data_IF_797912685063
#
_entry.id   IF_797912685063
#
_cell.length_a   1.000
_cell.length_b   1.000
_cell.length_c   1.000
_cell.angle_alpha   90.00
_cell.angle_beta   90.00
_cell.angle_gamma   90.00
#
_symmetry.space_group_name_H-M   'P 1'
#
loop_
_entity.id
_entity.type
_entity.pdbx_description
1 polymer ?
#
# COMPACT_ATOMS: atom_id res chain seq x y z
N UNK A 1 -21.40 -0.24 0.83
CA UNK A 1 -22.03 -1.52 0.65
C UNK A 1 -21.20 -2.07 -0.94
N UNK A 2 -20.22 -3.01 -0.75
CA UNK A 2 -19.37 -3.46 -1.66
C UNK A 2 -20.72 -4.43 -2.81
N UNK A 3 -19.87 -4.00 -4.28
CA UNK A 3 -20.55 -4.39 -5.32
C UNK A 3 -20.71 -5.83 -5.56
N UNK A 4 -19.98 -6.63 -4.82
CA UNK A 4 -19.92 -8.27 -4.58
C UNK A 4 -20.24 -8.59 -3.32
N UNK A 5 -20.19 -9.65 -2.74
CA UNK A 5 -20.37 -10.24 -1.75
C UNK A 5 -18.53 -10.27 -1.73
N UNK A 6 -17.95 -11.11 -0.13
CA UNK A 6 -17.09 -11.15 0.67
C UNK A 6 -17.09 -12.80 0.52
N UNK A 7 -15.96 -13.74 0.28
CA UNK A 7 -15.79 -15.04 0.65
C UNK A 7 -15.27 -14.79 2.10
N UNK A 8 -15.58 -15.63 2.55
CA UNK A 8 -15.28 -16.09 4.33
C UNK A 8 -14.10 -17.00 4.45
N UNK A 9 -13.02 -17.25 5.13
CA UNK A 9 -12.60 -18.86 5.23
C UNK A 9 -12.72 -19.55 5.55
N UNK A 10 -14.48 -20.14 5.93
CA UNK A 10 -15.56 -20.78 6.12
C UNK A 10 -15.66 -21.49 4.71
N UNK A 11 -16.33 -20.61 3.41
CA UNK A 11 -16.64 -20.44 2.20
C UNK A 11 -15.83 -20.81 1.36
N UNK A 12 -14.50 -20.63 1.53
CA UNK A 12 -13.60 -20.68 0.06
C UNK A 12 -13.00 -22.16 0.31
N UNK A 13 -12.50 -22.93 -0.70
CA UNK A 13 -11.34 -23.69 -0.83
C UNK A 13 -10.49 -24.20 0.32
N UNK A 14 -10.15 -25.27 1.39
CA UNK A 14 -8.90 -25.21 1.43
C UNK A 14 -7.36 -24.30 1.15
N UNK A 15 -7.42 -24.44 0.19
CA UNK A 15 -5.69 -24.12 -0.69
C UNK A 15 -6.20 -22.54 -0.07
N UNK A 16 -7.56 -21.90 -0.49
CA UNK A 16 -7.28 -20.60 0.15
C UNK A 16 -7.33 -19.97 1.39
N UNK A 17 -7.98 -21.05 2.65
CA UNK A 17 -7.86 -20.47 3.83
C UNK A 17 -6.58 -19.83 4.22
N UNK A 18 -5.22 -20.40 4.23
CA UNK A 18 -4.34 -19.65 4.32
C UNK A 18 -4.09 -18.09 3.68
N UNK A 19 -4.86 -17.39 2.97
CA UNK A 19 -4.59 -16.31 3.32
C UNK A 19 -5.75 -15.00 3.82
N UNK A 20 -6.63 -15.81 4.70
CA UNK A 20 -7.43 -15.25 5.64
C UNK A 20 -6.38 -14.60 7.30
N UNK A 21 -5.97 -14.68 7.15
CA UNK A 21 -5.32 -14.32 8.62
C UNK A 21 -5.79 -13.53 9.98
N UNK A 22 -5.51 -14.53 11.05
CA UNK A 22 -5.92 -13.95 12.75
C UNK A 22 -5.77 -12.54 12.77
N UNK A 23 -6.39 -11.75 13.27
CA UNK A 23 -5.82 -9.99 13.97
C UNK A 23 -6.04 -9.10 12.31
N UNK A 24 -6.08 -9.66 11.08
CA UNK A 24 -5.59 -9.01 10.03
C UNK A 24 -7.33 -8.44 9.72
N UNK A 25 -7.52 -7.70 8.46
CA UNK A 25 -8.38 -7.13 7.91
C UNK A 25 -8.52 -8.47 6.99
N UNK A 26 -10.44 -8.51 7.02
CA UNK A 26 -10.81 -9.85 5.92
C UNK A 26 -11.52 -9.18 4.56
N UNK A 27 -11.52 -8.35 4.44
CA UNK A 27 -12.52 -7.51 3.33
C UNK A 27 -11.35 -7.91 1.80
N UNK A 28 -10.03 -7.03 1.47
CA UNK A 28 -9.36 -7.82 0.64
C UNK A 28 -9.14 -9.17 0.07
N UNK A 29 -8.74 -10.13 1.45
CA UNK A 29 -9.00 -11.66 1.00
C UNK A 29 -9.90 -12.10 0.42
N UNK A 30 -10.89 -11.75 1.33
CA UNK A 30 -12.37 -12.01 1.24
C UNK A 30 -12.74 -11.53 -0.84
N UNK A 31 -12.12 -10.68 -1.01
CA UNK A 31 -12.90 -9.66 -2.61
C UNK A 31 -11.89 -10.82 -3.15
N UNK A 32 -10.45 -10.95 -3.09
CA UNK A 32 -9.49 -11.97 -4.00
C UNK A 32 -10.23 -13.64 -3.95
N UNK A 33 -10.46 -13.53 -3.13
CA UNK A 33 -11.02 -14.69 -3.21
C UNK A 33 -11.58 -15.29 -4.45
N UNK A 34 -12.53 -14.94 -4.92
CA UNK A 34 -13.16 -14.90 -6.25
C UNK A 34 -12.62 -14.94 -7.22
N UNK A 35 -11.15 -14.66 -7.51
CA UNK A 35 -10.32 -15.05 -8.17
C UNK A 35 -9.25 -16.28 -7.61
N UNK A 36 -10.02 -17.64 -7.76
CA UNK A 36 -9.46 -18.71 -6.97
C UNK A 36 -7.68 -18.74 -7.10
N UNK A 37 -7.06 -18.71 -9.15
CA UNK A 37 -6.13 -18.94 -9.31
C UNK A 37 -5.38 -18.23 -8.90
N UNK A 38 -5.39 -16.83 -8.40
CA UNK A 38 -4.75 -15.72 -8.82
C UNK A 38 -4.66 -15.12 -7.49
N UNK A 39 -5.47 -15.25 -6.30
CA UNK A 39 -5.85 -14.86 -4.83
C UNK A 39 -4.63 -15.29 -4.14
N UNK A 40 -4.30 -16.53 -3.85
CA UNK A 40 -2.69 -16.43 -2.82
C UNK A 40 -1.82 -16.17 -3.37
N UNK A 41 -1.44 -16.14 -4.97
CA UNK A 41 -0.20 -15.20 -4.99
C UNK A 41 -0.06 -13.64 -5.04
N UNK A 42 -1.55 -12.69 -5.45
CA UNK A 42 -1.75 -11.96 -5.09
C UNK A 42 -1.31 -11.14 -3.65
N UNK A 43 -1.79 -12.04 -2.95
CA UNK A 43 -1.99 -12.07 -1.17
C UNK A 43 -0.48 -11.82 -1.05
N UNK A 44 0.38 -13.21 -1.05
CA UNK A 44 1.55 -13.10 -0.55
C UNK A 44 2.67 -12.02 -1.38
N UNK A 45 2.54 -11.93 -3.01
CA UNK A 45 3.03 -10.41 -3.37
C UNK A 45 2.63 -9.35 -2.57
N UNK A 46 1.41 -8.84 -2.24
CA UNK A 46 1.22 -7.93 -1.06
C UNK A 46 2.10 -8.22 -0.11
N UNK A 47 2.16 -8.82 0.53
CA UNK A 47 2.78 -9.47 1.85
C UNK A 47 4.22 -8.73 1.72
N UNK A 48 4.63 -9.16 0.81
CA UNK A 48 6.11 -9.35 0.41
C UNK A 48 6.64 -8.02 0.41
N UNK A 49 5.88 -6.99 -0.84
CA UNK A 49 5.94 -5.60 -0.16
C UNK A 49 5.93 -4.68 1.11
N UNK A 50 5.45 -5.21 1.83
CA UNK A 50 5.03 -4.87 3.48
C UNK A 50 6.06 -5.47 4.49
N UNK A 51 6.83 -6.78 3.90
CA UNK A 51 8.11 -6.94 5.06
C UNK A 51 9.18 -6.56 4.36
N UNK A 52 10.21 -6.83 5.39
CA UNK A 52 11.26 -6.54 5.12
C UNK A 52 12.34 -6.16 3.80
N UNK A 53 12.38 -5.16 3.29
CA UNK A 53 13.16 -4.91 2.03
C UNK A 53 14.05 -3.97 2.61
N UNK A 54 14.80 -3.20 1.43
CA UNK A 54 15.99 -2.58 1.69
C UNK A 54 15.23 -0.85 1.32
N UNK A 55 14.29 -0.79 1.03
CA UNK A 55 13.40 0.66 1.32
C UNK A 55 12.85 0.78 2.31
N UNK A 56 13.56 1.92 3.11
CA UNK A 56 12.52 2.27 4.29
C UNK A 56 11.05 2.20 4.18
N UNK A 57 10.32 1.69 5.59
CA UNK A 57 9.32 1.15 5.85
C UNK A 57 8.23 2.49 5.84
N UNK A 58 8.95 3.90 6.54
CA UNK A 58 8.52 5.06 6.02
C UNK A 58 8.44 5.90 4.71
N UNK A 59 9.11 5.66 4.07
CA UNK A 59 9.01 6.01 2.82
C UNK A 59 8.08 5.53 1.84
N UNK A 60 8.30 3.98 2.06
CA UNK A 60 7.29 2.80 1.47
C UNK A 60 5.87 3.09 2.08
N UNK A 61 5.74 3.54 3.45
CA UNK A 61 4.37 4.08 3.81
C UNK A 61 3.52 5.70 3.38
N UNK A 62 4.55 5.86 3.32
CA UNK A 62 4.46 7.15 2.99
C UNK A 62 3.29 7.73 1.62
N UNK A 63 4.52 6.87 0.49
CA UNK A 63 4.04 6.25 -1.06
C UNK A 63 2.88 5.97 -0.91
N UNK A 64 2.83 4.92 -0.20
CA UNK A 64 1.34 3.82 -0.27
C UNK A 64 0.20 4.90 0.38
N UNK A 65 0.27 5.56 1.12
CA UNK A 65 -0.75 6.78 1.97
C UNK A 65 -1.05 8.01 0.93
N UNK A 66 0.42 8.52 0.30
CA UNK A 66 -0.13 9.20 -0.83
C UNK A 66 -0.70 8.61 -2.35
N UNK A 67 -0.40 7.49 -2.36
CA UNK A 67 -1.43 6.95 -3.64
C UNK A 67 -2.99 6.36 -3.16
N UNK A 68 -3.01 5.94 -2.45
CA UNK A 68 -4.59 6.07 -1.65
C UNK A 68 -5.12 7.47 -1.36
N UNK A 69 -4.35 8.79 -1.51
CA UNK A 69 -5.08 9.98 -1.62
C UNK A 69 -5.34 10.17 -3.07
N UNK A 70 -4.43 10.17 -3.60
CA UNK A 70 -4.54 10.61 -5.29
C UNK A 70 -5.61 9.81 -5.74
N UNK A 71 -5.57 8.30 -5.64
CA UNK A 71 -6.80 7.57 -5.61
C UNK A 71 -8.06 7.63 -4.93
N UNK A 72 -8.50 8.97 -4.10
CA UNK A 72 -9.51 8.66 -3.44
C UNK A 72 -10.05 7.30 -2.38
N UNK A 73 -8.58 6.58 -2.33
CA UNK A 73 -9.04 5.01 -1.90
C UNK A 73 -9.49 5.27 -0.53
N UNK A 74 -10.31 5.42 0.53
CA UNK A 74 -10.83 5.16 1.77
C UNK A 74 -10.03 3.98 2.57
N UNK A 75 -10.89 2.94 1.96
CA UNK A 75 -10.03 1.48 2.32
C UNK A 75 -8.45 1.82 2.84
N UNK A 76 -7.98 1.61 1.59
CA UNK A 76 -6.29 1.66 1.69
C UNK A 76 -5.89 3.13 2.56
N UNK A 77 -6.53 3.99 2.52
CA UNK A 77 -6.13 4.81 3.05
C UNK A 77 -6.14 4.25 5.15
N UNK A 78 -6.99 4.23 5.58
CA UNK A 78 -7.55 3.36 6.68
C UNK A 78 -6.91 2.22 7.11
N UNK A 79 -5.78 1.44 6.27
CA UNK A 79 -5.11 0.01 6.22
C UNK A 79 -3.78 0.74 6.83
N UNK A 80 -3.53 1.53 5.47
CA UNK A 80 -1.91 2.16 5.40
C UNK A 80 -1.50 3.25 6.80
N UNK A 81 -2.67 3.92 7.32
CA UNK A 81 -2.70 4.50 8.55
C UNK A 81 -1.80 4.15 9.16
N UNK A 82 -2.90 3.14 9.58
CA UNK A 82 -2.15 2.35 11.10
C UNK A 82 -0.57 1.29 10.67
N UNK A 83 -0.83 1.11 9.35
CA UNK A 83 0.86 0.63 9.32
C UNK A 83 1.83 1.31 9.18
N UNK A 84 1.19 2.89 8.71
CA UNK A 84 2.37 4.05 8.65
C UNK A 84 2.60 4.31 9.65
N UNK A 85 1.83 4.23 10.90
CA UNK A 85 1.95 4.15 12.58
C UNK A 85 2.89 4.00 13.20
N UNK A 86 2.69 2.50 13.04
CA UNK A 86 3.69 1.19 13.00
C UNK A 86 5.37 1.10 12.31
N UNK A 87 5.73 1.79 11.17
CA UNK A 87 6.58 1.96 10.25
C UNK A 87 7.48 3.18 11.58
N UNK A 88 6.58 3.98 11.65
CA UNK A 88 7.13 4.96 12.57
C UNK A 88 7.01 6.71 12.05
N UNK A 89 5.83 6.59 10.94
CA UNK A 89 5.20 7.93 10.56
C UNK A 89 4.33 8.50 11.79
N UNK A 90 5.09 9.89 12.00
CA UNK A 90 4.33 10.73 12.63
C UNK A 90 2.78 11.21 12.22
N UNK A 91 2.36 12.16 13.07
CA UNK A 91 0.74 12.56 12.67
C UNK A 91 1.33 13.16 11.67
N UNK A 92 1.44 14.35 11.97
CA UNK A 92 2.46 15.52 11.18
C UNK A 92 2.67 14.76 9.87
N UNK A 93 3.12 13.63 9.64
CA UNK A 93 3.68 13.21 8.12
C UNK A 93 2.59 12.52 7.62
N UNK A 94 1.63 12.24 8.00
CA UNK A 94 0.24 11.90 7.73
C UNK A 94 -0.43 12.88 7.28
N UNK A 95 -0.52 13.92 8.37
CA UNK A 95 -1.14 14.93 8.08
C UNK A 95 -1.19 15.97 6.88
N UNK A 96 0.63 15.84 6.54
CA UNK A 96 0.68 16.46 5.46
C UNK A 96 0.45 15.43 4.00
N UNK A 97 0.51 14.31 4.04
CA UNK A 97 0.45 13.48 2.83
C UNK A 97 -1.29 13.93 2.72
N UNK A 98 -2.31 14.41 3.26
CA UNK A 98 -3.11 14.58 3.57
C UNK A 98 -3.79 15.99 3.01
N UNK A 99 -3.79 16.49 3.26
CA UNK A 99 -3.86 17.94 2.84
C UNK A 99 -2.87 18.74 2.35
N UNK A 100 -1.29 18.63 1.97
CA UNK A 100 -0.82 19.53 1.38
C UNK A 100 -1.10 19.72 -0.21
N UNK A 101 -0.80 20.06 -0.75
CA UNK A 101 -1.13 19.96 -2.42
C UNK A 101 0.28 19.51 -2.90
N UNK A 102 1.00 19.89 -2.53
CA UNK A 102 2.69 19.17 -3.38
C UNK A 102 3.43 18.45 -1.81
N UNK A 103 3.10 17.40 -1.15
CA UNK A 103 3.27 16.70 0.09
C UNK A 103 5.07 16.60 -0.21
N UNK A 104 5.51 16.49 -1.46
CA UNK A 104 6.92 16.37 -1.47
C UNK A 104 7.67 17.54 -1.07
N UNK A 105 6.80 18.31 -0.88
CA UNK A 105 7.88 19.90 -0.85
C UNK A 105 8.33 19.77 0.72
N UNK A 106 7.93 19.10 1.60
CA UNK A 106 7.65 18.63 3.60
C UNK A 106 8.81 18.00 3.33
N UNK A 107 9.02 16.66 3.26
CA UNK A 107 10.12 15.67 2.95
C UNK A 107 11.79 15.66 2.50
N UNK A 108 12.61 15.85 3.07
CA UNK A 108 13.77 15.58 2.03
C UNK A 108 14.27 14.37 1.51
N UNK A 109 15.35 14.61 1.09
CA UNK A 109 15.96 13.45 0.40
C UNK A 109 14.91 12.25 0.10
N UNK A 110 15.17 10.97 0.20
CA UNK A 110 14.88 10.14 0.02
C UNK A 110 13.16 10.26 -0.31
N UNK A 111 12.38 10.21 0.60
CA UNK A 111 11.02 10.37 0.74
C UNK A 111 10.40 11.45 -0.20
N UNK A 112 11.04 12.93 -0.10
CA UNK A 112 10.48 13.84 -1.20
C UNK A 112 10.34 13.12 -2.46
N UNK A 113 11.67 12.93 -3.38
CA UNK A 113 11.81 12.16 -4.46
C UNK A 113 11.11 11.19 -4.65
N UNK A 114 11.25 10.03 -3.28
CA UNK A 114 9.36 8.65 -3.52
C UNK A 114 7.92 9.42 -3.75
N UNK A 115 8.11 10.56 -3.35
CA UNK A 115 6.76 11.55 -3.46
C UNK A 115 6.27 11.76 -4.58
N UNK A 116 7.40 12.51 -5.51
CA UNK A 116 7.16 13.24 -6.59
C UNK A 116 7.26 11.95 -7.86
N UNK A 117 7.71 10.83 -7.55
CA UNK A 117 7.78 9.38 -8.35
C UNK A 117 6.62 9.13 -8.59
N UNK A 118 5.78 8.87 -7.12
CA UNK A 118 4.41 8.36 -6.57
C UNK A 118 2.83 9.09 -7.64
N UNK A 119 3.67 10.35 -7.51
CA UNK A 119 2.49 11.05 -8.02
C UNK A 119 2.62 10.83 -9.93
N UNK A 120 4.04 10.82 -10.23
CA UNK A 120 3.80 10.79 -12.05
C UNK A 120 3.61 8.95 -11.86
N UNK A 121 3.76 8.17 -11.37
CA UNK A 121 3.39 6.82 -11.77
C UNK A 121 1.50 6.89 -11.24
N UNK A 122 1.12 7.12 -10.47
CA UNK A 122 -0.34 7.54 -10.49
C UNK A 122 -1.13 8.46 -11.56
N UNK A 123 -0.51 9.31 -11.57
CA UNK A 123 -1.23 10.18 -12.56
C UNK A 123 -0.63 10.03 -13.87
N UNK A 124 0.36 9.65 -14.51
CA UNK A 124 0.67 9.46 -16.24
C UNK A 124 0.63 8.36 -15.92
N UNK A 125 1.33 6.99 -15.49
CA UNK A 125 0.98 5.54 -15.58
C UNK A 125 3.11 5.70 -16.10
N UNK A 126 3.88 7.14 -15.73
CA UNK A 126 4.91 6.54 -16.13
C UNK A 126 5.71 7.76 -15.54
N UNK A 127 7.65 7.54 -15.53
CA UNK A 127 8.27 8.30 -14.58
C UNK A 127 9.17 9.14 -15.92
N UNK A 128 9.41 10.52 -15.50
CA UNK A 128 10.18 11.22 -16.07
C UNK A 128 11.55 10.66 -15.51
N UNK A 129 12.50 10.51 -16.76
CA UNK A 129 14.13 10.50 -16.71
C UNK A 129 14.59 11.61 -15.56
N UNK A 130 14.58 12.44 -15.52
CA UNK A 130 14.52 13.14 -14.38
C UNK A 130 14.46 13.04 -13.03
N UNK A 131 13.54 12.49 -12.95
CA UNK A 131 12.72 12.23 -11.21
C UNK A 131 13.44 10.84 -11.20
N UNK A 132 13.50 9.80 -11.94
CA UNK A 132 14.07 8.16 -12.06
C UNK A 132 16.08 9.12 -11.47
N UNK A 133 16.95 9.87 -12.42
CA UNK A 133 17.75 10.40 -12.01
C UNK A 133 17.90 10.66 -10.66
N UNK A 134 17.07 11.54 -10.46
CA UNK A 134 17.18 12.36 -9.05
C UNK A 134 16.80 11.03 -7.62
N UNK A 135 16.01 9.89 -8.26
CA UNK A 135 15.43 9.13 -7.13
C UNK A 135 17.24 8.68 -6.94
N UNK A 136 17.98 7.53 -7.76
CA UNK A 136 18.63 7.48 -8.37
C UNK A 136 20.21 7.75 -7.59
N UNK A 137 19.89 9.44 -6.59
CA UNK A 137 21.16 10.20 -5.91
C UNK A 137 20.77 9.73 -4.30
N UNK A 138 19.81 9.01 -4.24
CA UNK A 138 18.90 9.07 -2.96
C UNK A 138 18.78 7.57 -2.66
N UNK A 139 18.57 6.87 -3.39
CA UNK A 139 18.36 5.17 -3.43
C UNK A 139 18.76 4.57 -4.40
N UNK A 140 19.07 3.32 -4.04
CA UNK A 140 19.84 1.93 -4.67
C UNK A 140 18.66 1.66 -6.23
N UNK A 141 19.20 1.35 -6.99
CA UNK A 141 18.69 0.25 -8.15
C UNK A 141 17.46 -0.42 -7.80
N UNK A 142 17.82 -1.21 -6.28
CA UNK A 142 17.16 -2.06 -5.65
C UNK A 142 16.04 -1.20 -5.02
N UNK A 143 16.16 -0.47 -4.11
CA UNK A 143 15.11 0.52 -3.30
C UNK A 143 14.20 0.98 -4.65
N UNK A 144 14.54 1.41 -5.33
CA UNK A 144 13.75 2.67 -6.80
C UNK A 144 12.89 1.08 -7.50
N UNK A 145 13.04 0.31 -7.40
CA UNK A 145 12.20 -1.13 -7.64
C UNK A 145 11.11 -1.64 -6.62
N UNK A 146 11.62 -2.02 -5.78
CA UNK A 146 11.05 -2.05 -4.39
C UNK A 146 9.97 -0.85 -4.65
N UNK A 147 10.36 0.81 -4.24
CA UNK A 147 9.41 1.55 -4.35
C UNK A 147 8.31 1.40 -5.42
N UNK A 148 8.52 1.29 -7.03
CA UNK A 148 7.95 0.98 -7.65
C UNK A 148 7.16 0.03 -8.05
N UNK A 149 7.57 -1.27 -7.50
CA UNK A 149 6.69 -2.02 -6.87
C UNK A 149 5.32 -2.11 -6.00
N UNK A 150 5.50 -1.21 -5.21
CA UNK A 150 4.99 -0.64 -3.72
C UNK A 150 3.65 0.01 -4.62
N UNK A 151 3.83 1.29 -4.98
CA UNK A 151 3.47 2.25 -5.55
C UNK A 151 2.48 1.57 -6.96
N UNK A 152 2.88 0.51 -7.78
CA UNK A 152 1.92 0.16 -8.84
C UNK A 152 1.12 -0.82 -8.23
N UNK A 153 1.42 -1.62 -7.46
CA UNK A 153 0.57 -2.87 -6.59
C UNK A 153 -0.49 -2.49 -5.93
N UNK A 154 -0.36 -1.09 -4.97
CA UNK A 154 -1.42 -0.02 -4.24
C UNK A 154 -2.29 0.60 -5.42
N UNK A 155 -1.63 0.80 -6.28
CA UNK A 155 -2.59 1.57 -7.66
C UNK A 155 -3.44 0.79 -8.16
N UNK A 156 -3.13 -0.35 -8.08
CA UNK A 156 -3.80 -1.25 -8.70
C UNK A 156 -4.72 -2.14 -7.77
N UNK A 157 -4.39 -2.18 -6.44
CA UNK A 157 -5.55 -2.56 -5.77
C UNK A 157 -6.37 -1.47 -5.28
N UNK A 158 -5.81 -0.20 -5.26
CA UNK A 158 -6.93 0.93 -5.42
C UNK A 158 -7.76 0.84 -6.05
N UNK A 159 -7.36 0.87 -7.95
CA UNK A 159 -8.85 0.21 -8.44
C UNK A 159 -9.75 -0.22 -8.62
N UNK A 160 -9.09 -1.83 -8.02
CA UNK A 160 -10.02 -2.60 -7.72
C UNK A 160 -11.00 -2.60 -6.64
N UNK A 161 -10.26 -2.14 -5.35
CA UNK A 161 -11.69 -1.50 -4.18
C UNK A 161 -12.34 -0.54 -4.35
N UNK A 162 -12.07 0.68 -5.37
CA UNK A 162 -12.60 1.57 -5.62
C UNK A 162 -14.10 1.25 -6.94
N UNK A 163 -13.72 0.38 -7.49
CA UNK A 163 -14.46 -0.50 -8.53
C UNK A 163 -15.23 -1.18 -8.35
N UNK A 164 -14.91 -1.59 -6.95
CA UNK A 164 -16.04 -2.65 -6.23
C UNK A 164 -16.66 -2.18 -5.09
N UNK A 165 -16.58 -0.86 -4.81
CA UNK A 165 -17.12 -0.45 -3.60
C UNK A 165 -16.61 -0.92 -2.08
N UNK A 166 -15.77 -1.42 -2.10
CA UNK A 166 -15.53 -2.57 -0.92
C UNK A 166 -16.05 -1.40 0.18
N UNK A 167 -16.40 -2.20 1.21
CA UNK A 167 -16.89 -1.71 2.36
C UNK A 167 -15.35 -1.53 3.52
N UNK A 168 -14.99 -0.39 4.24
CA UNK A 168 -13.88 -0.36 5.19
C UNK A 168 -14.16 -0.86 6.32
N UNK A 169 -13.09 -1.87 6.70
CA UNK A 169 -12.83 -2.62 7.85
C UNK A 169 -11.90 -1.31 9.18
N UNK A 170 -11.55 -1.65 10.19
CA UNK A 170 -11.05 -1.11 10.91
C UNK A 170 -9.29 -0.91 10.62
N UNK A 171 -8.68 -0.47 10.89
CA UNK A 171 -7.28 -0.75 10.83
C UNK A 171 -6.34 -1.42 11.19
N UNK A 172 -5.47 -2.16 10.83
CA UNK A 172 -4.51 -3.13 11.66
C UNK A 172 -4.44 -2.85 12.92
N UNK A 173 -4.41 -3.82 14.04
CA UNK A 173 -4.39 -3.68 15.05
C UNK A 173 -2.54 -3.83 14.94
N UNK A 174 -2.19 -3.04 16.30
CA UNK A 174 -0.78 -2.13 16.09
C UNK A 174 0.13 -3.57 16.38
N UNK A 175 0.09 -4.51 17.40
CA UNK A 175 0.57 -6.05 17.28
C UNK A 175 0.58 -6.04 15.57
N UNK A 176 -0.58 -6.68 14.64
CA UNK A 176 -0.52 -7.19 13.42
C UNK A 176 0.27 -6.09 13.04
N UNK A 177 0.11 -4.93 12.99
CA UNK A 177 0.90 -3.87 11.73
C UNK A 177 2.64 -4.22 12.02
N UNK A 178 2.81 -4.20 13.06
CA UNK A 178 4.08 -4.60 13.55
C UNK A 178 5.20 -5.79 13.19
N UNK A 179 4.20 -7.10 13.47
CA UNK A 179 4.43 -7.85 12.92
C UNK A 179 5.00 -8.08 11.45
N UNK A 180 3.65 -7.74 10.66
CA UNK A 180 3.63 -7.58 8.96
C UNK A 180 5.03 -6.79 8.12
N UNK A 181 5.65 -5.87 9.41
CA UNK A 181 6.58 -4.77 8.93
C UNK A 181 7.98 -5.47 9.20
N UNK A 182 7.84 -6.36 10.18
CA UNK A 182 9.12 -7.20 10.67
C UNK A 182 10.28 -6.29 11.37
N UNK A 183 9.42 -6.15 12.43
CA UNK A 183 10.30 -5.46 13.53
C UNK A 183 9.94 -5.78 15.12
#
# INVERSE_FOLDING_TARGET
>A
MARISYLTRETVSPELSPIFREGQPQHVPGLLAHAPANAAALVNYLISILSKQKLDPKVRELCILYNARLMSCDYEWVQHESIGVAAGLTREDIEVIKTAVHPESAFPGQAGVALVLTRELVEAGTAKPETIKAALQEMSEQELVELIMAVTAYLGLAVMMNALAIDTESGMGSAAAHQLIGD
#
